data_IF_638681046807
#
_entry.id   IF_638681046807
#
_cell.length_a   1.000
_cell.length_b   1.000
_cell.length_c   1.000
_cell.angle_alpha   90.00
_cell.angle_beta   90.00
_cell.angle_gamma   90.00
#
_symmetry.space_group_name_H-M   'P 1'
#
loop_
_entity.id
_entity.type
_entity.pdbx_description
1 polymer ?
#
# COMPACT_ATOMS: atom_id res chain seq x y z
N UNK A 1 16.51 18.68 -6.26
CA UNK A 1 16.41 18.74 -4.25
C UNK A 1 14.78 18.85 -4.24
N UNK A 2 14.07 19.52 -4.67
CA UNK A 2 12.57 19.25 -4.63
C UNK A 2 11.99 18.25 -4.44
N UNK A 3 12.20 17.35 -5.16
CA UNK A 3 11.34 15.92 -5.76
C UNK A 3 12.08 15.24 -5.02
N UNK A 4 12.99 14.61 -4.88
CA UNK A 4 13.63 13.60 -3.68
C UNK A 4 13.45 13.96 -2.40
N UNK A 5 12.65 14.81 -1.86
CA UNK A 5 12.17 15.62 -0.80
C UNK A 5 10.93 14.74 -1.04
N UNK A 6 9.73 15.01 -1.95
CA UNK A 6 8.73 14.52 -1.88
C UNK A 6 8.15 12.99 -2.16
N UNK A 7 9.25 12.27 -2.66
CA UNK A 7 9.21 10.52 -2.74
C UNK A 7 9.71 10.66 -0.88
N UNK A 8 10.57 11.16 -0.55
CA UNK A 8 11.17 10.70 1.03
C UNK A 8 9.62 10.90 1.54
N UNK A 9 9.10 12.21 1.83
CA UNK A 9 8.71 12.33 3.07
C UNK A 9 7.20 11.26 2.64
N UNK A 10 6.95 10.99 0.86
CA UNK A 10 6.00 10.14 0.87
C UNK A 10 6.08 8.43 1.08
N UNK A 11 6.99 8.13 1.15
CA UNK A 11 8.02 6.78 1.58
C UNK A 11 7.56 6.79 3.45
N UNK A 12 7.79 7.72 3.78
CA UNK A 12 8.00 7.90 4.98
C UNK A 12 6.59 7.33 6.04
N UNK A 13 5.39 8.11 5.11
CA UNK A 13 4.14 8.38 5.71
C UNK A 13 3.58 6.77 5.16
N UNK A 14 4.13 6.43 3.86
CA UNK A 14 3.57 5.22 3.23
C UNK A 14 4.45 4.25 4.68
N UNK A 15 5.34 3.78 5.19
CA UNK A 15 6.03 3.24 5.99
C UNK A 15 5.55 3.23 7.00
N UNK A 16 4.59 4.54 7.87
CA UNK A 16 4.61 4.69 8.86
C UNK A 16 2.87 3.96 9.19
N UNK A 17 1.75 4.08 7.86
CA UNK A 17 0.86 3.79 8.00
C UNK A 17 0.56 2.20 7.59
N UNK A 18 1.45 1.57 7.10
CA UNK A 18 2.28 -0.04 6.85
C UNK A 18 2.26 0.04 8.19
N UNK A 19 3.51 0.23 9.44
CA UNK A 19 3.44 0.01 10.59
C UNK A 19 2.23 -0.10 11.42
N UNK A 20 1.24 0.77 11.46
CA UNK A 20 -0.45 0.87 11.88
C UNK A 20 -0.88 -0.28 11.40
N UNK A 21 -1.38 -0.52 9.64
CA UNK A 21 -1.52 -1.48 9.57
C UNK A 21 -1.19 -3.25 9.91
N UNK A 22 -0.27 -3.20 10.09
CA UNK A 22 0.77 -4.39 11.02
C UNK A 22 0.18 -4.54 12.70
N UNK A 23 0.02 -3.81 12.73
CA UNK A 23 -0.41 -3.65 14.51
C UNK A 23 -1.80 -3.96 14.92
N UNK A 24 -2.95 -3.08 14.11
CA UNK A 24 -4.24 -3.47 13.70
C UNK A 24 -4.34 -4.66 13.71
N UNK A 25 -3.59 -5.30 12.37
CA UNK A 25 -4.51 -6.59 11.44
C UNK A 25 -3.65 -7.58 12.19
N UNK A 26 -2.58 -8.00 12.78
CA UNK A 26 -1.48 -8.71 14.09
C UNK A 26 -2.97 -8.46 15.00
N UNK A 27 -3.20 -7.36 15.42
CA UNK A 27 -4.24 -7.44 16.53
C UNK A 27 -5.49 -8.43 16.37
N UNK A 28 -6.06 -8.21 15.03
CA UNK A 28 -7.36 -9.12 14.45
C UNK A 28 -7.21 -10.63 14.44
N UNK A 29 -5.70 -11.04 14.01
CA UNK A 29 -5.33 -12.42 14.03
C UNK A 29 -4.88 -12.89 15.31
N UNK A 30 -4.74 -11.91 16.23
CA UNK A 30 -4.52 -12.19 17.41
C UNK A 30 -5.47 -12.77 18.62
N UNK A 31 -6.65 -11.98 18.50
CA UNK A 31 -7.35 -12.24 18.87
C UNK A 31 -8.94 -13.16 17.87
N UNK A 32 -8.03 -13.65 16.93
CA UNK A 32 -9.21 -14.47 16.68
C UNK A 32 -9.43 -15.72 17.43
N UNK A 33 -10.98 -15.87 17.53
CA UNK A 33 -11.61 -17.49 18.29
C UNK A 33 -12.54 -17.71 16.77
N UNK A 34 -12.45 -18.82 15.96
CA UNK A 34 -12.94 -19.94 15.54
C UNK A 34 -13.42 -18.75 14.23
N UNK A 35 -13.01 -17.70 13.79
CA UNK A 35 -14.11 -16.51 12.97
C UNK A 35 -14.01 -17.58 11.64
N UNK A 36 -15.17 -17.56 10.82
CA UNK A 36 -15.21 -17.78 9.67
C UNK A 36 -14.08 -17.73 8.73
N UNK A 37 -14.38 -19.55 7.56
CA UNK A 37 -12.98 -19.26 6.90
C UNK A 37 -13.06 -18.41 5.89
N UNK A 38 -13.94 -17.55 5.39
CA UNK A 38 -14.28 -16.39 4.52
C UNK A 38 -13.65 -14.91 5.14
N UNK A 39 -13.41 -15.29 6.44
CA UNK A 39 -13.19 -14.01 7.21
C UNK A 39 -11.97 -14.11 7.63
N UNK A 40 -11.13 -15.11 7.93
CA UNK A 40 -9.39 -15.46 7.57
C UNK A 40 -8.77 -15.56 7.04
N UNK A 41 -9.61 -15.75 5.65
CA UNK A 41 -9.06 -15.63 4.29
C UNK A 41 -8.60 -14.08 3.66
N UNK A 42 -9.80 -13.44 4.47
CA UNK A 42 -9.40 -11.86 3.66
C UNK A 42 -8.82 -10.98 4.62
N UNK A 43 -8.71 -11.54 5.83
CA UNK A 43 -7.37 -10.91 6.59
C UNK A 43 -5.85 -11.48 6.26
N UNK A 44 -5.38 -12.70 5.66
CA UNK A 44 -4.67 -13.24 6.25
C UNK A 44 -4.56 -12.80 4.51
N UNK A 45 -5.09 -12.63 3.81
CA UNK A 45 -4.64 -11.14 2.37
C UNK A 45 -4.46 -10.30 2.19
N UNK A 46 -4.97 -9.80 3.84
CA UNK A 46 -4.41 -7.70 4.02
C UNK A 46 -2.98 -8.09 4.84
N UNK A 47 -2.83 -8.91 5.53
CA UNK A 47 -1.45 -9.28 6.03
C UNK A 47 -0.52 -9.50 4.69
N UNK A 48 -0.73 -10.35 4.10
CA UNK A 48 0.17 -10.64 3.00
C UNK A 48 0.46 -9.09 2.27
N UNK A 49 -0.01 -8.27 1.93
CA UNK A 49 0.06 -7.42 1.27
C UNK A 49 0.60 -6.10 2.24
N UNK A 50 0.52 -6.13 3.80
CA UNK A 50 1.29 -5.41 4.87
C UNK A 50 2.27 -6.02 4.20
N UNK A 51 2.54 -6.97 4.16
CA UNK A 51 4.33 -7.59 4.24
C UNK A 51 4.79 -7.23 2.62
N UNK A 52 4.23 -7.28 1.64
CA UNK A 52 4.77 -6.71 0.49
C UNK A 52 5.00 -5.34 0.78
N UNK A 53 3.80 -4.40 1.29
CA UNK A 53 3.94 -3.19 1.60
C UNK A 53 5.48 -2.64 2.69
N UNK A 54 5.42 -3.38 3.05
CA UNK A 54 6.88 -2.99 4.07
C UNK A 54 8.04 -3.20 3.31
N UNK A 55 8.16 -4.32 2.28
CA UNK A 55 9.29 -4.10 1.42
C UNK A 55 9.46 -3.51 0.41
N UNK A 56 8.41 -2.78 -0.45
CA UNK A 56 8.47 -1.20 -1.24
C UNK A 56 8.69 -0.35 -0.29
N UNK A 57 8.14 -0.35 0.73
CA UNK A 57 8.63 1.17 1.25
C UNK A 57 10.05 1.04 2.05
N UNK A 58 10.47 -0.36 2.48
CA UNK A 58 11.99 -0.36 3.01
C UNK A 58 12.94 -0.33 2.24
N UNK A 59 12.74 -0.70 0.45
CA UNK A 59 13.54 -0.77 -0.58
C UNK A 59 13.32 0.56 -1.20
N UNK A 60 12.54 1.45 -1.34
CA UNK A 60 12.10 2.82 -1.52
C UNK A 60 12.62 3.46 -0.57
N UNK A 61 12.83 3.47 0.43
CA UNK A 61 14.03 4.10 1.48
C UNK A 61 15.05 3.64 1.67
N UNK A 62 15.60 2.80 1.16
CA UNK A 62 17.09 2.36 0.83
C UNK A 62 17.85 2.77 -0.13
N UNK A 63 16.90 3.12 -1.08
CA UNK A 63 17.68 3.73 -2.77
C UNK A 63 17.62 5.46 -1.83
N UNK A 64 17.22 6.14 -1.22
CA UNK A 64 18.23 7.58 -0.76
C UNK A 64 19.65 7.51 -0.54
N UNK A 65 19.83 6.26 0.13
CA UNK A 65 21.29 6.05 0.52
C UNK A 65 22.33 5.18 -0.25
N UNK A 66 21.49 4.33 -1.23
CA UNK A 66 21.94 3.59 -2.27
C UNK A 66 21.93 3.67 -3.74
N UNK A 67 22.28 4.77 -4.39
CA UNK A 67 22.13 5.18 -5.68
C UNK A 67 21.85 3.49 -6.72
N UNK A 68 22.79 2.81 -6.48
CA UNK A 68 22.12 1.25 -7.36
C UNK A 68 20.60 0.65 -6.68
N UNK A 69 20.00 0.89 -6.06
CA UNK A 69 18.53 0.84 -5.63
C UNK A 69 17.57 1.79 -6.60
N UNK A 70 17.69 2.95 -6.52
CA UNK A 70 17.03 4.01 -7.31
C UNK A 70 17.19 4.08 -8.91
N UNK A 71 17.29 2.89 -9.74
CA UNK A 71 16.95 2.37 -10.40
C UNK A 71 15.96 2.39 -10.95
N UNK A 72 15.12 3.10 -12.48
CA UNK A 72 14.11 2.61 -12.46
C UNK A 72 13.08 1.49 -12.81
N UNK A 73 14.16 0.53 -13.74
CA UNK A 73 13.72 -1.00 -13.93
C UNK A 73 13.33 -1.53 -12.34
N UNK A 74 13.82 -1.25 -11.05
CA UNK A 74 13.74 -2.09 -9.88
C UNK A 74 12.20 -1.40 -9.46
N UNK A 75 12.55 0.11 -9.07
CA UNK A 75 10.99 0.40 -8.56
C UNK A 75 9.70 0.40 -8.82
N UNK A 76 10.09 0.32 -10.64
CA UNK A 76 8.66 0.52 -11.34
C UNK A 76 7.89 -0.86 -10.72
N UNK A 77 8.12 -2.08 -11.19
CA UNK A 77 7.35 -3.28 -10.79
C UNK A 77 6.99 -3.19 -9.20
N UNK A 78 8.04 -3.00 -8.23
CA UNK A 78 7.75 -3.06 -6.73
C UNK A 78 6.46 -1.92 -6.51
N UNK A 79 6.42 -0.63 -7.02
CA UNK A 79 5.18 0.38 -6.85
C UNK A 79 4.15 0.18 -7.35
N UNK A 80 4.04 -0.75 -8.70
CA UNK A 80 2.95 -1.62 -9.45
C UNK A 80 2.66 -2.56 -8.62
N UNK A 81 3.55 -3.05 -8.08
CA UNK A 81 2.61 -4.40 -7.29
C UNK A 81 2.27 -3.83 -5.87
N UNK A 82 2.83 -3.22 -5.38
CA UNK A 82 2.18 -2.16 -3.95
C UNK A 82 0.73 -1.29 -4.52
N UNK A 83 1.07 -0.82 -5.35
CA UNK A 83 -0.48 -0.11 -5.92
C UNK A 83 -1.83 -1.34 -6.26
N UNK A 84 -1.24 -2.05 -7.22
CA UNK A 84 -2.16 -3.33 -7.35
C UNK A 84 -2.55 -3.99 -6.41
N UNK A 85 -1.88 -4.21 -5.16
CA UNK A 85 -2.39 -5.36 -3.94
C UNK A 85 -2.97 -4.68 -3.13
N UNK A 86 -2.38 -3.47 -2.75
CA UNK A 86 -3.20 -2.12 -1.70
C UNK A 86 -4.59 -2.08 -2.24
N UNK A 87 -4.43 -1.82 -3.65
CA UNK A 87 -5.95 -1.35 -4.18
C UNK A 87 -7.12 -2.95 -3.96
N UNK A 88 -6.40 -3.89 -4.37
CA UNK A 88 -7.40 -5.43 -3.98
C UNK A 88 -7.42 -5.54 -2.64
N UNK A 89 -6.93 -5.32 -1.51
CA UNK A 89 -7.11 -5.23 -0.36
C UNK A 89 -7.84 -4.40 0.46
N UNK A 90 -7.49 -2.84 0.10
CA UNK A 90 -8.91 -2.12 0.53
C UNK A 90 -10.38 -2.04 -0.39
N UNK A 91 -10.29 -2.74 -1.21
CA UNK A 91 -11.83 -3.13 -2.06
C UNK A 91 -12.01 -4.32 -0.87
N UNK A 92 -11.14 -5.21 -0.65
CA UNK A 92 -11.68 -6.97 -0.18
C UNK A 92 -11.93 -6.36 1.50
N UNK A 93 -11.33 -5.83 1.96
CA UNK A 93 -12.19 -5.07 3.36
C UNK A 93 -12.93 -4.03 3.70
N UNK A 94 -13.24 -3.61 2.57
CA UNK A 94 -14.75 -2.67 2.41
C UNK A 94 -15.78 -3.65 1.83
N UNK A 95 -15.56 -4.23 1.36
CA UNK A 95 -16.65 -5.27 0.92
C UNK A 95 -17.61 -6.46 1.99
N UNK A 96 -15.95 -6.69 2.47
CA UNK A 96 -16.84 -7.42 3.92
C UNK A 96 -16.87 -7.33 5.42
N UNK A 97 -16.34 -5.71 5.21
CA UNK A 97 -16.86 -5.14 6.78
C UNK A 97 -17.84 -4.43 6.93
N UNK A 98 -18.54 -3.86 5.63
CA UNK A 98 -20.48 -3.35 5.32
C UNK A 98 -20.61 -2.40 6.33
N UNK A 99 -20.12 -2.37 7.66
CA UNK A 99 -20.81 -1.89 8.64
C UNK A 99 -20.06 -0.73 8.98
N UNK A 100 -20.75 0.13 9.26
CA UNK A 100 -20.21 1.97 9.29
C UNK A 100 -20.63 2.03 10.91
N UNK A 101 -21.09 1.65 11.65
CA UNK A 101 -21.38 1.80 12.94
C UNK A 101 -20.99 0.46 13.94
N UNK A 102 -19.40 0.27 14.47
CA UNK A 102 -19.65 -0.68 15.22
C UNK A 102 -20.10 -0.50 16.57
N UNK A 103 -20.35 0.33 16.93
CA UNK A 103 -21.08 0.52 18.80
C UNK A 103 -22.47 -0.08 19.20
N UNK A 104 -23.40 -0.79 17.75
CA UNK A 104 -24.55 -1.34 17.67
C UNK A 104 -24.20 -2.60 16.89
N UNK A 105 -24.18 -3.56 17.09
CA UNK A 105 -23.71 -5.09 16.36
C UNK A 105 -25.28 -5.42 16.59
N UNK A 106 -26.47 -5.41 15.81
CA UNK A 106 -27.66 -6.67 15.31
C UNK A 106 -27.07 -7.58 14.58
N UNK A 107 -26.68 -9.12 15.27
CA UNK A 107 -26.67 -10.23 14.87
C UNK A 107 -27.51 -10.34 14.09
N UNK A 108 -28.55 -10.00 14.03
CA UNK A 108 -29.89 -10.49 13.13
C UNK A 108 -29.72 -9.80 11.63
N UNK A 109 -28.92 -8.66 11.36
CA UNK A 109 -28.73 -7.43 10.08
C UNK A 109 -26.97 -8.05 9.49
N UNK A 110 -25.93 -9.03 10.04
CA UNK A 110 -25.67 -9.13 9.77
C UNK A 110 -25.37 -10.78 9.46
N UNK A 111 -24.62 -10.85 8.46
CA UNK A 111 -24.36 -12.71 7.89
C UNK A 111 -23.28 -13.51 8.66
N UNK A 112 -23.95 -14.47 8.81
CA UNK A 112 -23.25 -15.45 9.85
C UNK A 112 -21.64 -15.74 9.53
N UNK A 113 -21.23 -14.93 8.19
CA UNK A 113 -19.87 -15.24 7.93
C UNK A 113 -19.14 -13.74 7.94
N UNK A 114 -19.88 -12.68 8.64
CA UNK A 114 -19.45 -11.52 8.48
C UNK A 114 -17.68 -11.53 9.51
N UNK A 115 -16.53 -10.65 8.94
CA UNK A 115 -15.59 -10.56 9.14
C UNK A 115 -14.88 -10.09 10.55
N UNK A 116 -15.73 -9.51 11.17
CA UNK A 116 -15.65 -8.97 12.73
C UNK A 116 -16.13 -9.93 13.50
N UNK A 117 -17.10 -11.12 13.05
CA UNK A 117 -17.31 -12.05 14.18
C UNK A 117 -15.86 -12.82 14.47
N UNK A 118 -15.80 -13.60 15.65
CA UNK A 118 -15.13 -14.39 16.32
C UNK A 118 -13.63 -13.58 17.02
N UNK A 119 -14.28 -12.82 17.76
CA UNK A 119 -13.19 -12.41 19.21
C UNK A 119 -13.86 -12.21 20.14
N UNK A 120 -13.13 -12.44 20.92
CA UNK A 120 -13.85 -11.95 22.80
C UNK A 120 -14.25 -10.67 23.00
N UNK A 121 -14.16 -9.37 22.77
CA UNK A 121 -14.88 -8.14 21.78
C UNK A 121 -15.08 -7.62 20.07
N UNK A 122 -16.17 -8.39 19.74
CA UNK A 122 -16.77 -8.17 18.42
C UNK A 122 -16.65 -6.63 18.29
N UNK A 123 -17.01 -5.54 18.85
CA UNK A 123 -16.42 -4.50 19.16
C UNK A 123 -15.29 -3.75 18.62
N UNK A 124 -14.76 -4.13 19.67
CA UNK A 124 -12.85 -3.70 19.43
C UNK A 124 -12.66 -4.44 17.96
N UNK A 125 -13.05 -5.85 17.90
CA UNK A 125 -12.93 -6.05 16.06
C UNK A 125 -13.00 -5.53 15.16
N UNK A 126 -14.52 -5.16 15.24
CA UNK A 126 -15.48 -4.10 14.19
C UNK A 126 -14.46 -3.00 13.91
N UNK A 127 -13.90 -2.40 15.25
CA UNK A 127 -13.55 -0.91 14.62
C UNK A 127 -11.88 -1.21 14.42
N UNK A 128 -11.12 -2.28 14.78
CA UNK A 128 -9.75 -2.32 14.05
C UNK A 128 -9.74 -2.37 12.94
N UNK A 129 -10.84 -3.32 12.14
CA UNK A 129 -11.10 -3.49 10.80
C UNK A 129 -11.89 -2.18 10.16
N UNK A 130 -12.40 -1.24 10.51
CA UNK A 130 -12.62 -0.36 10.20
C UNK A 130 -11.99 1.15 9.94
N UNK A 131 -10.69 1.27 10.99
CA UNK A 131 -9.52 1.61 11.12
C UNK A 131 -8.33 1.44 9.96
N UNK A 132 -8.20 -0.47 9.78
CA UNK A 132 -7.47 -0.99 8.75
C UNK A 132 -7.93 -0.63 7.29
N UNK A 133 -9.40 -0.83 7.04
CA UNK A 133 -9.74 -0.02 5.86
C UNK A 133 -9.21 1.44 5.53
N UNK A 134 -9.38 2.52 6.26
CA UNK A 134 -9.29 3.36 6.13
C UNK A 134 -7.42 3.94 5.81
N UNK A 135 -6.59 3.71 6.65
CA UNK A 135 -5.41 3.21 6.58
C UNK A 135 -4.95 2.42 5.19
N UNK A 136 -5.96 1.06 4.73
CA UNK A 136 -5.38 0.59 3.51
C UNK A 136 -5.76 1.28 2.28
N UNK A 137 -6.62 2.28 2.03
CA UNK A 137 -6.87 3.51 1.44
C UNK A 137 -5.90 4.71 1.53
N UNK A 138 -5.41 4.92 2.62
CA UNK A 138 -4.44 6.21 2.06
C UNK A 138 -2.78 5.44 1.82
N UNK A 139 -2.60 4.42 2.28
CA UNK A 139 -1.44 3.81 2.34
C UNK A 139 -1.57 3.22 0.41
N UNK A 140 -2.95 3.17 -0.13
CA UNK A 140 -2.62 3.42 -1.78
C UNK A 140 -2.56 4.29 -2.13
N UNK A 141 -3.40 5.38 -1.71
CA UNK A 141 -2.98 6.99 -1.95
C UNK A 141 -1.66 6.97 -2.06
N UNK A 142 -0.68 6.31 -1.19
CA UNK A 142 0.55 6.63 -1.37
C UNK A 142 1.31 6.18 -2.84
N UNK A 143 1.04 5.22 -2.63
CA UNK A 143 1.49 3.69 -3.53
C UNK A 143 1.35 4.42 -5.14
N UNK A 144 -0.11 5.14 -5.07
CA UNK A 144 -0.14 5.89 -6.10
C UNK A 144 0.85 6.84 -6.82
N UNK A 145 0.57 7.67 -5.56
CA UNK A 145 1.73 8.92 -5.58
C UNK A 145 2.91 8.36 -6.06
N UNK A 146 3.53 7.52 -5.15
CA UNK A 146 4.45 7.06 -5.61
C UNK A 146 5.25 6.39 -7.02
N UNK A 147 4.63 5.62 -7.55
CA UNK A 147 4.06 5.06 -8.46
C UNK A 147 4.21 5.94 -9.95
N UNK A 148 3.60 7.23 -9.61
CA UNK A 148 3.10 8.32 -10.53
C UNK A 148 4.92 8.93 -10.56
N UNK A 149 5.65 9.24 -9.30
CA UNK A 149 7.00 10.20 -9.50
C UNK A 149 7.82 8.71 -10.10
N UNK A 150 7.57 7.35 -10.01
CA UNK A 150 8.70 6.17 -10.34
C UNK A 150 8.65 6.69 -12.50
N UNK A 151 7.56 6.60 -12.26
CA UNK A 151 6.79 6.72 -14.07
C UNK A 151 7.15 7.71 -14.76
N UNK A 152 7.67 9.01 -14.28
CA UNK A 152 7.92 10.63 -14.38
C UNK A 152 9.26 10.19 -14.57
N UNK A 153 10.04 9.76 -13.48
CA UNK A 153 11.70 9.91 -13.70
C UNK A 153 11.81 8.72 -15.01
N UNK A 154 11.08 6.97 -14.84
CA UNK A 154 11.53 6.42 -15.97
C UNK A 154 11.60 6.82 -17.71
N UNK A 155 10.35 8.06 -17.32
CA UNK A 155 10.10 8.83 -18.78
C UNK A 155 11.35 9.41 -19.18
N UNK A 156 11.69 10.25 -18.31
CA UNK A 156 12.58 11.55 -17.80
C UNK A 156 13.49 10.54 -18.68
N UNK A 157 14.34 9.64 -18.34
CA UNK A 157 15.75 8.28 -18.17
C UNK A 157 15.35 7.96 -20.20
N UNK A 158 14.56 7.30 -20.23
CA UNK A 158 14.49 6.89 -21.66
C UNK A 158 14.10 7.62 -22.53
N UNK A 159 13.62 9.42 -22.38
CA UNK A 159 13.51 10.22 -23.08
C UNK A 159 14.89 10.82 -23.17
N UNK A 160 16.02 11.17 -22.63
CA UNK A 160 17.14 11.65 -22.73
C UNK A 160 17.74 10.47 -23.46
N UNK A 161 17.56 9.26 -23.65
CA UNK A 161 18.33 8.42 -24.48
C UNK A 161 17.55 8.66 -25.53
N UNK A 162 16.51 9.02 -26.13
CA UNK A 162 16.33 9.11 -27.48
C UNK A 162 16.60 11.03 -27.93
N UNK A 163 16.84 11.74 -27.12
CA UNK A 163 17.98 12.76 -27.54
C UNK A 163 18.79 12.62 -27.64
N UNK A 164 19.53 12.08 -27.27
CA UNK A 164 20.94 11.80 -27.17
C UNK A 164 21.34 10.86 -28.38
N UNK A 165 20.15 10.26 -29.08
CA UNK A 165 20.71 9.74 -30.28
C UNK A 165 20.31 10.75 -31.45
N UNK A 166 20.11 12.17 -31.18
CA UNK A 166 20.23 13.07 -32.08
C UNK A 166 21.35 13.70 -32.06
N UNK A 167 22.35 13.40 -33.18
CA UNK A 167 23.40 13.82 -33.29
C UNK A 167 23.88 15.66 -32.88
N UNK A 168 24.57 15.97 -32.20
CA UNK A 168 25.17 17.64 -32.13
C UNK A 168 25.21 18.14 -33.16
N UNK A 169 25.10 18.21 -33.96
CA UNK A 169 25.29 18.96 -35.47
C UNK A 169 26.18 20.09 -35.05
N UNK A 170 27.61 20.08 -35.61
CA UNK A 170 28.81 20.72 -35.55
C UNK A 170 28.26 21.82 -36.58
N UNK A 171 27.88 23.36 -35.79
CA UNK A 171 27.27 24.40 -36.26
C UNK A 171 29.08 24.91 -36.38
N UNK A 172 29.33 24.66 -37.78
CA UNK A 172 30.52 25.49 -39.00
C UNK A 172 29.74 26.64 -39.27
N UNK A 173 30.52 27.44 -38.49
CA UNK A 173 30.28 29.16 -38.78
C UNK A 173 31.29 29.44 -39.30
N UNK A 174 30.82 29.30 -40.75
CA UNK A 174 32.06 30.45 -41.87
C UNK A 174 32.42 31.74 -41.52
#
# INVERSE_FOLDING_TARGET
MRYNLIKMILRGFALLLTLLLTALIGNVIASNIDAAGSATAAVNFVMFVTIVSWIVCLVGLLAFFASALDKPPLQLPLDAAAVLFSFIAAIVLAAKLRAVNCGELNPKGLPGDWIAWGSASDEKRCRELQASTVFMWFLFGCFCGSLFLTVRDARNMYGSLRSASRPSMSQIGV
#
